data_IF_224873805127
#
_entry.id   IF_224873805127
#
_cell.length_a   1.000
_cell.length_b   1.000
_cell.length_c   1.000
_cell.angle_alpha   90.00
_cell.angle_beta   90.00
_cell.angle_gamma   90.00
#
_symmetry.space_group_name_H-M   'P 1'
#
loop_
_entity.id
_entity.type
_entity.pdbx_description
1 polymer ?
#
# COMPACT_ATOMS: atom_id res chain seq x y z
N UNK A 1 12.22 34.74 -11.85
CA UNK A 1 11.40 34.71 -9.88
C UNK A 1 10.36 33.06 -10.11
N UNK A 2 9.28 33.25 -10.46
CA UNK A 2 8.37 31.81 -9.97
C UNK A 2 9.36 30.19 -10.27
N UNK A 3 10.13 30.21 -11.76
CA UNK A 3 10.67 29.10 -12.23
C UNK A 3 12.16 28.65 -11.09
N UNK A 4 12.49 29.69 -10.58
CA UNK A 4 13.94 29.68 -9.55
C UNK A 4 13.12 29.02 -8.22
N UNK A 5 12.54 29.89 -7.87
CA UNK A 5 11.81 29.29 -6.62
C UNK A 5 11.27 27.98 -6.72
N UNK A 6 10.57 27.45 -7.94
CA UNK A 6 10.25 26.17 -7.81
C UNK A 6 11.50 25.17 -8.02
N UNK A 7 12.66 25.49 -8.54
CA UNK A 7 13.74 24.17 -8.47
C UNK A 7 14.23 24.62 -7.74
N UNK A 8 14.54 25.53 -6.31
CA UNK A 8 14.60 25.50 -5.08
C UNK A 8 13.61 24.80 -4.10
N UNK A 9 12.69 24.92 -4.47
CA UNK A 9 11.20 23.65 -3.79
C UNK A 9 11.47 22.31 -3.46
N UNK A 10 11.92 21.73 -4.92
CA UNK A 10 12.52 20.91 -5.24
C UNK A 10 13.40 20.39 -4.59
N UNK A 11 14.75 21.03 -4.81
CA UNK A 11 15.96 20.64 -4.02
C UNK A 11 15.59 20.79 -2.13
N UNK A 12 14.65 21.76 -1.75
CA UNK A 12 13.94 21.35 -0.15
C UNK A 12 13.29 19.84 0.04
N UNK A 13 12.58 19.80 -1.00
CA UNK A 13 12.19 18.29 -1.12
C UNK A 13 12.66 17.29 -0.72
N UNK A 14 13.81 17.27 -2.25
CA UNK A 14 14.46 15.87 -1.96
C UNK A 14 15.55 15.70 -0.95
N UNK A 15 16.02 17.19 -0.50
CA UNK A 15 16.97 16.77 1.19
C UNK A 15 16.70 16.48 2.15
N UNK A 16 15.01 17.03 2.00
CA UNK A 16 14.13 16.74 3.17
C UNK A 16 13.82 15.27 3.68
N UNK A 17 13.36 14.78 2.25
CA UNK A 17 13.42 13.00 2.29
C UNK A 17 14.56 12.49 2.15
N UNK A 18 15.86 12.75 1.81
CA UNK A 18 17.60 12.25 2.19
C UNK A 18 17.48 12.49 3.52
N UNK A 19 16.98 13.60 4.38
CA UNK A 19 17.54 13.25 5.99
C UNK A 19 16.24 12.31 6.75
N UNK A 20 15.12 12.85 5.74
CA UNK A 20 14.37 11.93 7.04
C UNK A 20 14.53 10.68 6.59
N UNK A 21 14.58 10.18 5.50
CA UNK A 21 14.97 8.78 5.27
C UNK A 21 16.60 8.19 5.79
N UNK A 22 17.47 9.17 6.33
CA UNK A 22 18.66 8.81 7.08
C UNK A 22 18.63 8.52 8.69
N UNK A 23 17.62 9.79 8.82
CA UNK A 23 16.68 9.32 10.67
C UNK A 23 16.03 8.23 10.53
N UNK A 24 15.51 7.92 9.29
CA UNK A 24 14.68 6.67 9.98
C UNK A 24 15.54 5.33 9.38
N UNK A 25 16.60 5.28 9.10
CA UNK A 25 17.48 4.03 9.02
C UNK A 25 18.29 4.63 10.19
N UNK A 26 18.76 5.10 10.77
CA UNK A 26 19.20 5.17 12.23
C UNK A 26 18.39 4.72 13.05
N UNK A 27 17.26 4.77 13.38
CA UNK A 27 16.39 4.28 14.53
C UNK A 27 15.70 2.67 13.97
N UNK A 28 15.85 2.41 12.97
CA UNK A 28 15.88 0.82 12.58
C UNK A 28 14.57 0.82 12.34
N UNK A 29 13.69 1.93 11.89
CA UNK A 29 12.48 1.96 11.57
C UNK A 29 12.29 2.20 9.64
N UNK A 30 10.69 1.69 9.47
CA UNK A 30 10.63 2.38 7.92
C UNK A 30 10.72 3.67 7.60
N UNK A 31 11.09 3.58 6.37
CA UNK A 31 11.36 5.18 6.01
C UNK A 31 9.66 6.13 5.62
N UNK A 32 8.57 5.18 5.37
CA UNK A 32 7.27 5.68 5.15
C UNK A 32 6.92 6.51 6.36
N UNK A 33 6.91 6.77 7.78
CA UNK A 33 6.45 7.27 8.35
C UNK A 33 7.33 8.49 8.25
N UNK A 34 8.69 8.97 8.34
CA UNK A 34 9.54 9.92 8.41
C UNK A 34 9.42 10.74 7.02
N UNK A 35 9.03 9.98 5.88
CA UNK A 35 8.94 10.81 4.43
C UNK A 35 7.76 11.73 4.84
N UNK A 36 6.47 10.93 5.27
CA UNK A 36 4.80 11.95 5.70
C UNK A 36 5.03 12.73 6.56
N UNK A 37 5.68 12.46 7.96
CA UNK A 37 6.61 13.73 9.04
C UNK A 37 7.00 14.87 8.04
N UNK A 38 8.00 14.85 7.22
CA UNK A 38 8.78 15.46 6.43
C UNK A 38 7.96 16.57 5.44
N UNK A 39 6.94 15.89 4.98
CA UNK A 39 5.80 16.46 4.05
C UNK A 39 5.26 17.49 4.80
N UNK A 40 4.57 16.84 5.88
CA UNK A 40 3.74 17.79 6.96
C UNK A 40 4.39 18.51 7.59
N UNK A 41 5.73 18.89 8.20
CA UNK A 41 6.53 19.47 8.48
C UNK A 41 6.82 21.02 7.44
N UNK A 42 6.84 20.79 6.29
CA UNK A 42 7.31 21.48 5.37
C UNK A 42 6.24 22.31 4.93
N UNK A 43 5.05 22.03 5.30
CA UNK A 43 3.58 22.32 4.62
C UNK A 43 3.25 23.75 4.76
N UNK A 44 2.22 24.27 4.00
CA UNK A 44 1.69 25.04 4.57
C UNK A 44 0.90 25.34 5.80
N UNK A 45 0.67 24.24 6.54
CA UNK A 45 -0.16 23.76 7.72
C UNK A 45 0.90 23.88 8.52
N UNK A 46 2.33 23.76 8.90
CA UNK A 46 2.99 23.79 9.87
C UNK A 46 3.35 25.09 9.53
N UNK A 47 5.00 24.79 8.91
CA UNK A 47 5.62 26.24 8.41
C UNK A 47 4.93 27.90 8.12
N UNK A 48 3.81 27.46 7.24
CA UNK A 48 3.11 28.34 6.46
C UNK A 48 2.44 28.95 7.67
N UNK A 49 1.93 28.29 8.62
CA UNK A 49 1.03 28.58 9.70
C UNK A 49 1.98 29.77 10.83
N UNK A 50 3.33 29.44 11.18
CA UNK A 50 4.42 30.09 11.72
C UNK A 50 5.12 30.85 10.96
N UNK A 51 4.47 31.54 9.46
CA UNK A 51 5.35 32.60 8.72
C UNK A 51 6.73 32.51 8.25
N UNK A 52 7.14 30.94 8.42
CA UNK A 52 8.00 30.62 7.55
C UNK A 52 7.94 30.08 5.80
N UNK A 53 9.40 30.11 5.16
CA UNK A 53 9.23 29.38 4.20
C UNK A 53 8.73 27.89 4.19
N UNK A 54 7.87 27.27 2.88
CA UNK A 54 7.07 25.96 3.18
C UNK A 54 7.51 26.12 1.90
N UNK A 55 7.05 24.61 1.66
CA UNK A 55 6.80 24.03 0.19
C UNK A 55 5.65 23.87 -0.18
N UNK A 56 5.22 24.46 -1.40
CA UNK A 56 3.87 24.25 -2.00
C UNK A 56 3.37 23.16 -2.84
N UNK A 57 2.06 22.52 -2.95
CA UNK A 57 1.79 21.83 -3.95
C UNK A 57 2.03 22.35 -5.40
N UNK A 58 3.12 21.70 -5.68
CA UNK A 58 2.71 22.39 -7.09
C UNK A 58 2.73 21.38 -8.00
N UNK A 59 2.40 21.50 -9.71
CA UNK A 59 2.04 20.54 -10.18
C UNK A 59 3.49 19.67 -10.61
N UNK A 60 4.88 19.96 -9.95
CA UNK A 60 5.86 19.69 -10.49
C UNK A 60 5.72 18.07 -9.41
N UNK A 61 5.50 18.22 -7.77
CA UNK A 61 5.11 17.48 -6.66
C UNK A 61 3.94 16.52 -7.15
N UNK A 62 2.83 17.25 -7.78
CA UNK A 62 1.38 16.69 -7.79
C UNK A 62 2.00 15.17 -8.80
N UNK A 63 2.32 15.52 -10.20
CA UNK A 63 2.75 14.48 -10.59
C UNK A 63 4.12 13.81 -10.71
N UNK A 64 5.01 13.95 -9.77
CA UNK A 64 5.73 13.09 -9.13
C UNK A 64 5.00 12.24 -7.83
N UNK A 65 4.06 12.65 -7.21
CA UNK A 65 3.80 11.66 -6.57
C UNK A 65 2.75 10.89 -7.38
N UNK A 66 2.18 11.34 -8.36
CA UNK A 66 1.43 9.93 -9.85
C UNK A 66 2.24 9.00 -9.58
N UNK A 67 3.76 9.55 -10.66
CA UNK A 67 4.35 8.73 -10.99
C UNK A 67 4.38 7.26 -9.67
N UNK A 68 5.05 8.24 -8.38
CA UNK A 68 5.54 7.47 -7.94
C UNK A 68 4.17 6.29 -7.38
N UNK A 69 3.06 6.63 -7.21
CA UNK A 69 1.94 5.42 -7.27
C UNK A 69 2.10 4.35 -8.42
N UNK A 70 2.32 5.08 -9.81
CA UNK A 70 2.41 4.26 -10.61
C UNK A 70 3.64 3.10 -11.05
N UNK A 71 4.97 4.07 -10.23
CA UNK A 71 6.12 2.88 -9.92
C UNK A 71 5.48 1.93 -8.74
N UNK A 72 5.40 2.43 -7.53
CA UNK A 72 4.73 1.25 -6.58
C UNK A 72 3.96 0.02 -7.02
N UNK A 73 3.00 0.30 -8.06
CA UNK A 73 2.00 -0.61 -8.29
C UNK A 73 2.50 -0.97 -9.67
N UNK A 74 3.26 -0.72 -10.36
CA UNK A 74 4.37 -1.52 -11.62
C UNK A 74 4.87 -2.92 -11.04
N UNK A 75 5.97 -1.93 -10.19
CA UNK A 75 6.49 -2.97 -9.45
C UNK A 75 6.10 -4.46 -8.62
N UNK A 76 5.18 -4.33 -7.86
CA UNK A 76 4.07 -4.79 -7.80
C UNK A 76 3.60 -5.68 -8.67
N UNK A 77 3.22 -5.13 -9.82
CA UNK A 77 2.99 -6.33 -10.52
C UNK A 77 3.99 -7.13 -11.30
N UNK A 78 5.20 -6.60 -11.31
CA UNK A 78 6.50 -6.78 -11.63
C UNK A 78 6.98 -7.84 -11.00
N UNK A 79 6.82 -8.08 -9.76
CA UNK A 79 7.15 -9.40 -8.54
C UNK A 79 5.87 -10.42 -8.50
N UNK A 80 4.54 -9.83 -9.64
CA UNK A 80 3.96 -10.98 -9.14
C UNK A 80 4.05 -12.23 -10.33
N UNK A 81 4.06 -13.80 -9.46
CA UNK A 81 4.30 -14.68 -10.43
C UNK A 81 3.70 -15.96 -10.03
N UNK A 82 2.90 -15.95 -11.66
CA UNK A 82 1.86 -16.62 -11.35
C UNK A 82 2.15 -17.97 -11.35
N UNK A 83 3.03 -18.72 -11.27
CA UNK A 83 3.60 -20.13 -11.06
C UNK A 83 3.53 -20.33 -10.08
N UNK A 84 4.05 -19.23 -9.03
CA UNK A 84 4.55 -19.86 -7.39
C UNK A 84 3.30 -19.86 -6.88
N UNK A 85 2.56 -18.39 -7.49
CA UNK A 85 1.32 -18.84 -6.74
C UNK A 85 -0.11 -19.88 -7.09
N UNK A 86 0.39 -20.41 -8.28
CA UNK A 86 -0.07 -21.91 -8.52
C UNK A 86 0.33 -23.17 -7.75
N UNK A 87 1.45 -22.84 -7.44
CA UNK A 87 2.40 -24.10 -6.67
C UNK A 87 1.54 -24.17 -5.50
N UNK A 88 1.37 -23.33 -4.74
CA UNK A 88 0.79 -23.10 -3.10
C UNK A 88 -0.56 -22.47 -3.20
N UNK A 89 -1.07 -22.77 -4.33
CA UNK A 89 -2.61 -21.59 -4.20
C UNK A 89 -3.47 -22.48 -2.95
N UNK A 90 -3.30 -23.07 -2.29
CA UNK A 90 -4.27 -23.95 -1.18
C UNK A 90 -4.00 -22.86 -0.49
N UNK A 91 -2.66 -23.00 0.11
CA UNK A 91 -2.14 -22.33 1.46
C UNK A 91 -2.44 -20.68 1.45
N UNK A 92 -1.89 -20.30 0.28
CA UNK A 92 -1.71 -18.97 -0.13
C UNK A 92 -3.22 -18.22 0.08
N UNK A 93 -4.68 -18.60 -0.47
CA UNK A 93 -5.59 -18.69 -0.77
C UNK A 93 -6.10 -19.54 0.51
N UNK A 94 -6.11 -20.35 1.49
CA UNK A 94 -6.55 -20.37 2.98
C UNK A 94 -5.75 -19.30 3.79
N UNK A 95 -4.93 -18.69 3.90
CA UNK A 95 -4.17 -17.74 4.94
C UNK A 95 -4.75 -16.33 4.19
N UNK A 96 -4.63 -16.43 2.91
CA UNK A 96 -5.35 -15.16 2.45
C UNK A 96 -6.78 -14.18 2.65
N UNK A 97 -7.62 -15.71 2.76
CA UNK A 97 -9.27 -15.91 2.86
C UNK A 97 -9.56 -15.68 4.03
N UNK A 98 -8.55 -16.34 5.09
CA UNK A 98 -9.27 -15.95 6.29
C UNK A 98 -8.48 -14.27 6.69
N UNK A 99 -7.62 -13.59 6.56
CA UNK A 99 -7.23 -12.68 6.20
C UNK A 99 -8.11 -11.65 6.06
N UNK A 100 -9.13 -11.59 4.32
CA UNK A 100 -9.53 -11.11 4.11
C UNK A 100 -10.89 -10.87 4.69
N UNK A 101 -11.17 -12.05 5.06
CA UNK A 101 -12.92 -12.01 5.69
C UNK A 101 -13.04 -11.74 7.15
N UNK A 102 -11.60 -11.59 7.93
CA UNK A 102 -11.72 -10.84 9.34
C UNK A 102 -11.53 -9.51 9.31
N UNK A 103 -10.28 -9.51 9.13
CA UNK A 103 -9.93 -7.74 8.57
C UNK A 103 -10.67 -6.98 7.73
N UNK A 104 -11.29 -7.30 6.72
CA UNK A 104 -12.04 -6.77 5.67
C UNK A 104 -13.52 -6.32 6.25
N UNK A 105 -13.96 -7.41 7.08
CA UNK A 105 -14.86 -7.79 7.29
C UNK A 105 -15.21 -6.96 8.61
N UNK A 106 -14.38 -6.99 9.67
CA UNK A 106 -14.43 -6.34 10.56
C UNK A 106 -14.10 -4.77 10.69
N UNK A 107 -12.64 -4.29 9.36
CA UNK A 107 -13.24 -3.03 8.89
C UNK A 107 -14.09 -2.14 8.08
N UNK A 108 -15.46 -3.24 7.84
CA UNK A 108 -16.57 -2.54 7.61
C UNK A 108 -17.35 -2.09 8.74
N UNK A 109 -17.55 -3.25 9.42
CA UNK A 109 -17.90 -2.70 10.91
C UNK A 109 -17.40 -1.95 11.36
N UNK A 110 -16.30 -1.26 11.84
CA UNK A 110 -15.53 -0.61 11.93
C UNK A 110 -15.67 1.00 11.63
N UNK A 111 -15.73 0.83 9.96
CA UNK A 111 -16.15 1.76 9.40
C UNK A 111 -17.09 2.79 9.32
N UNK A 112 -18.30 1.88 9.08
CA UNK A 112 -19.71 1.75 9.51
C UNK A 112 -20.07 2.92 10.64
N UNK A 113 -19.35 1.94 11.70
CA UNK A 113 -19.63 2.53 13.22
C UNK A 113 -19.12 3.88 13.15
N UNK A 114 -17.92 4.15 12.99
CA UNK A 114 -17.15 5.46 12.75
C UNK A 114 -17.64 6.63 11.87
N UNK A 115 -17.96 5.97 10.31
CA UNK A 115 -17.88 7.26 9.47
C UNK A 115 -19.96 7.60 9.39
N UNK A 116 -20.39 6.10 9.71
CA UNK A 116 -21.80 6.52 9.18
C UNK A 116 -22.77 6.25 7.78
N UNK A 117 -21.59 5.96 6.98
CA UNK A 117 -21.02 6.14 5.59
C UNK A 117 -21.22 5.28 4.95
N UNK A 118 -22.19 4.73 4.79
CA UNK A 118 -21.37 3.15 3.34
C UNK A 118 -20.29 3.03 2.55
N UNK A 119 -20.25 4.29 2.01
CA UNK A 119 -18.99 4.38 1.02
C UNK A 119 -17.77 4.46 1.51
N UNK A 120 -17.75 5.66 2.75
CA UNK A 120 -17.00 5.43 3.73
C UNK A 120 -16.12 4.42 4.62
N UNK A 121 -17.57 4.17 5.09
CA UNK A 121 -17.15 2.27 5.69
C UNK A 121 -16.57 1.44 4.62
N UNK A 122 -16.68 1.26 3.04
CA UNK A 122 -15.65 0.45 2.04
C UNK A 122 -14.69 0.91 2.16
N UNK A 123 -14.29 2.17 2.51
CA UNK A 123 -12.96 3.10 1.86
C UNK A 123 -11.96 2.12 3.24
N UNK A 124 -12.91 3.10 4.39
CA UNK A 124 -11.94 2.73 5.84
C UNK A 124 -11.91 1.32 5.84
N UNK A 125 -12.58 0.31 5.33
CA UNK A 125 -12.07 -0.77 5.26
C UNK A 125 -11.25 -2.18 4.75
N UNK A 126 -10.87 -0.98 3.32
CA UNK A 126 -9.67 -1.02 2.12
C UNK A 126 -8.47 -0.54 3.15
N UNK A 127 -8.48 0.55 4.46
CA UNK A 127 -7.41 1.23 4.88
C UNK A 127 -6.74 0.27 5.94
N UNK A 128 -8.00 -0.13 6.26
CA UNK A 128 -7.30 -0.96 7.75
C UNK A 128 -7.14 -2.83 7.36
N UNK A 129 -7.86 -2.88 5.92
CA UNK A 129 -7.65 -4.36 6.09
C UNK A 129 -6.11 -4.86 5.22
N UNK A 130 -5.62 -4.08 4.39
CA UNK A 130 -4.34 -4.15 3.50
C UNK A 130 -2.88 -3.68 4.40
N UNK A 131 -2.40 -4.72 4.34
CA UNK A 131 -0.72 -4.82 5.00
C UNK A 131 0.43 -4.20 3.99
N UNK A 132 1.55 -3.38 4.63
CA UNK A 132 2.65 -3.02 4.20
C UNK A 132 3.41 -3.98 3.18
N UNK A 133 3.70 -4.50 1.98
CA UNK A 133 4.87 -5.06 1.82
C UNK A 133 5.94 -4.50 1.47
N UNK A 134 5.92 -3.54 1.30
CA UNK A 134 7.13 -2.92 1.47
C UNK A 134 7.97 -3.17 3.07
N UNK A 135 6.97 -2.35 4.09
CA UNK A 135 7.50 -2.50 5.45
C UNK A 135 7.81 -4.13 5.65
N UNK A 136 7.08 -4.75 5.48
CA UNK A 136 7.47 -6.65 5.84
C UNK A 136 8.41 -7.11 5.23
N UNK A 137 8.59 -6.54 4.25
CA UNK A 137 9.80 -7.38 3.12
C UNK A 137 10.82 -6.94 3.99
N UNK A 138 10.62 -5.78 4.22
CA UNK A 138 12.10 -4.98 4.70
C UNK A 138 12.43 -5.59 5.82
N UNK A 139 11.56 -5.80 6.66
CA UNK A 139 11.96 -6.29 8.45
C UNK A 139 12.07 -7.82 8.02
N UNK A 140 11.70 -8.72 7.14
CA UNK A 140 11.73 -10.02 6.69
C UNK A 140 13.64 -9.90 6.55
N UNK A 141 13.64 -9.08 5.71
CA UNK A 141 15.18 -8.92 5.21
C UNK A 141 16.14 -8.20 6.47
N UNK A 142 16.03 -7.36 7.31
CA UNK A 142 16.99 -6.62 8.33
C UNK A 142 16.94 -7.74 9.53
N UNK A 143 15.77 -8.14 9.51
CA UNK A 143 15.64 -8.72 11.13
C UNK A 143 16.25 -10.96 10.67
N UNK A 144 16.52 -10.84 9.35
CA UNK A 144 17.06 -11.88 8.68
C UNK A 144 16.45 -13.33 9.10
N UNK A 145 15.07 -13.23 8.98
CA UNK A 145 13.74 -14.12 8.94
C UNK A 145 13.46 -14.28 7.47
N UNK A 146 14.11 -13.50 5.79
CA UNK A 146 13.78 -14.28 4.74
C UNK A 146 14.08 -15.00 4.05
N UNK A 147 14.80 -16.41 5.15
CA UNK A 147 15.30 -17.70 4.68
C UNK A 147 14.42 -18.71 5.68
N UNK A 148 13.96 -18.11 6.55
CA UNK A 148 13.21 -18.77 7.31
C UNK A 148 11.34 -18.66 7.15
N UNK A 149 10.67 -20.21 7.38
CA UNK A 149 9.76 -20.62 7.43
C UNK A 149 8.76 -19.91 6.99
N UNK A 150 8.92 -18.71 8.27
CA UNK A 150 7.34 -17.77 8.64
C UNK A 150 7.33 -16.49 7.50
N UNK A 151 8.04 -16.74 6.21
CA UNK A 151 8.30 -15.82 5.30
C UNK A 151 7.41 -15.98 4.69
N UNK A 152 7.23 -17.68 3.97
CA UNK A 152 6.34 -18.24 3.27
C UNK A 152 4.84 -17.58 3.44
N UNK A 153 4.34 -17.52 4.52
CA UNK A 153 2.95 -17.37 4.59
C UNK A 153 2.83 -15.78 4.85
N UNK A 154 3.99 -14.94 5.26
CA UNK A 154 3.95 -13.28 5.11
C UNK A 154 3.67 -13.17 3.76
N UNK A 155 4.65 -13.47 3.14
CA UNK A 155 4.58 -13.09 1.43
C UNK A 155 3.31 -13.68 0.58
N UNK A 156 2.77 -15.16 0.65
CA UNK A 156 2.19 -15.55 0.36
C UNK A 156 0.72 -14.55 0.53
N UNK A 157 0.54 -14.59 1.76
CA UNK A 157 -0.47 -13.53 2.14
C UNK A 157 -0.97 -12.09 1.52
N UNK A 158 0.30 -11.64 1.47
CA UNK A 158 0.43 -10.13 1.10
C UNK A 158 0.44 -10.07 -0.52
N UNK A 159 0.78 -11.76 -1.21
CA UNK A 159 0.23 -11.65 -2.95
C UNK A 159 -1.39 -11.85 -3.25
N UNK A 160 -2.12 -12.36 -1.96
CA UNK A 160 -3.48 -12.58 -2.03
C UNK A 160 -4.07 -11.16 -1.85
N UNK A 161 -3.26 -10.50 -0.75
CA UNK A 161 -3.54 -8.95 -0.40
C UNK A 161 -3.58 -7.76 -1.64
N UNK A 162 -2.44 -8.21 -2.34
CA UNK A 162 -1.86 -7.28 -3.35
C UNK A 162 -3.31 -7.84 -5.01
N UNK A 163 -3.74 -8.96 -4.85
CA UNK A 163 -4.59 -9.59 -6.12
C UNK A 163 -5.89 -8.90 -5.79
N UNK A 164 -6.27 -8.91 -4.67
CA UNK A 164 -7.82 -8.21 -3.94
C UNK A 164 -7.73 -6.93 -3.94
N UNK A 165 -6.46 -6.32 -4.10
CA UNK A 165 -6.66 -4.98 -3.91
C UNK A 165 -6.38 -4.16 -5.01
N UNK A 166 -6.05 -5.00 -6.02
CA UNK A 166 -5.93 -4.37 -7.54
C UNK A 166 -7.57 -4.10 -8.04
N UNK A 167 -8.60 -5.32 -7.82
CA UNK A 167 -9.65 -5.27 -7.70
C UNK A 167 -10.42 -4.69 -7.20
N UNK A 168 -9.48 -4.11 -5.30
CA UNK A 168 -10.68 -3.69 -5.02
C UNK A 168 -10.49 -1.81 -5.24
N UNK A 169 -9.66 -1.67 -5.61
CA UNK A 169 -9.17 -0.59 -6.14
C UNK A 169 -9.70 0.13 -7.37
N UNK A 170 -9.78 -0.79 -8.57
CA UNK A 170 -10.82 -0.63 -9.65
C UNK A 170 -12.32 -0.04 -9.33
N UNK A 171 -12.70 -1.08 -8.43
CA UNK A 171 -13.73 -0.92 -7.59
C UNK A 171 -14.36 0.47 -7.51
N UNK A 172 -13.54 0.64 -6.05
CA UNK A 172 -13.51 1.17 -5.20
C UNK A 172 -13.67 2.54 -6.08
N UNK A 173 -12.17 3.15 -7.18
CA UNK A 173 -12.62 4.25 -8.16
C UNK A 173 -13.67 4.49 -8.89
N UNK A 174 -14.13 3.21 -9.71
CA UNK A 174 -15.08 3.29 -10.45
C UNK A 174 -16.45 3.74 -8.99
N UNK A 175 -17.05 3.10 -8.13
CA UNK A 175 -17.84 4.11 -7.05
C UNK A 175 -18.08 5.30 -6.76
N UNK A 176 -16.48 5.41 -6.12
CA UNK A 176 -15.86 7.23 -6.05
C UNK A 176 -16.42 8.10 -7.18
N UNK A 177 -15.67 7.94 -8.31
CA UNK A 177 -15.62 8.57 -9.79
C UNK A 177 -16.77 8.46 -10.46
N UNK A 178 -17.55 7.70 -10.27
CA UNK A 178 -18.90 7.23 -11.29
C UNK A 178 -20.02 7.94 -10.79
N UNK A 179 -20.07 8.82 -9.76
CA UNK A 179 -21.45 9.64 -9.92
C UNK A 179 -22.44 9.25 -9.34
N UNK A 180 -23.33 9.81 -8.73
CA UNK A 180 -24.83 9.71 -7.65
C UNK A 180 -25.24 8.72 -8.25
N UNK A 181 -25.56 8.03 -9.10
CA UNK A 181 -26.58 7.16 -9.76
C UNK A 181 -25.93 5.93 -10.10
N UNK A 182 -27.10 4.43 -9.53
CA UNK A 182 -26.85 3.48 -9.70
C UNK A 182 -26.44 2.86 -11.09
N UNK A 183 -27.08 3.60 -11.78
CA UNK A 183 -26.59 3.19 -13.28
C UNK A 183 -25.56 3.64 -14.18
N UNK A 184 -25.25 4.85 -13.28
CA UNK A 184 -23.60 5.99 -13.65
C UNK A 184 -22.70 4.45 -13.34
N UNK A 185 -22.96 4.42 -12.35
CA UNK A 185 -21.82 3.20 -11.07
C UNK A 185 -21.65 2.07 -11.88
N UNK A 186 -22.95 1.53 -12.19
CA UNK A 186 -22.70 0.28 -12.90
C UNK A 186 -21.72 0.71 -14.46
N UNK A 187 -21.91 1.28 -15.04
CA UNK A 187 -21.44 1.81 -16.31
C UNK A 187 -19.94 1.71 -15.97
N UNK A 188 -19.77 2.85 -14.73
CA UNK A 188 -17.92 3.06 -14.52
C UNK A 188 -17.20 1.51 -14.21
N UNK A 189 -18.16 1.04 -13.18
CA UNK A 189 -17.62 -0.77 -13.06
C UNK A 189 -17.43 -1.12 -14.46
N UNK A 190 -18.35 -0.95 -15.26
CA UNK A 190 -17.89 -1.96 -16.44
C UNK A 190 -17.02 -1.48 -17.63
N UNK A 191 -16.86 -0.49 -16.92
CA UNK A 191 -15.51 0.22 -17.81
C UNK A 191 -14.44 0.04 -17.03
N UNK A 192 -14.46 0.18 -15.95
CA UNK A 192 -12.94 -0.71 -15.02
C UNK A 192 -12.98 -1.66 -15.74
N UNK A 193 -13.74 -2.94 -15.31
CA UNK A 193 -14.26 -4.56 -15.88
C UNK A 193 -13.42 -4.86 -16.99
N UNK A 194 -14.20 -4.08 -18.02
CA UNK A 194 -13.73 -4.45 -19.60
C UNK A 194 -12.53 -3.72 -19.69
N UNK A 195 -11.66 -2.80 -18.95
CA UNK A 195 -10.43 -2.42 -19.18
C UNK A 195 -9.09 -3.21 -18.30
N UNK A 196 -9.70 -3.86 -17.35
CA UNK A 196 -8.80 -4.86 -16.57
C UNK A 196 -9.47 -5.71 -17.59
N UNK A 197 -9.90 -6.31 -18.00
CA UNK A 197 -10.41 -7.33 -18.63
C UNK A 197 -9.47 -7.25 -20.22
N UNK A 198 -9.14 -6.26 -20.98
CA UNK A 198 -8.59 -5.64 -22.17
C UNK A 198 -6.91 -6.18 -21.48
N UNK A 199 -6.58 -5.37 -20.23
CA UNK A 199 -5.02 -6.02 -19.76
C UNK A 199 -4.67 -7.27 -19.35
N UNK A 200 -6.07 -7.60 -19.13
CA UNK A 200 -5.55 -9.29 -18.59
C UNK A 200 -5.15 -10.05 -19.85
N UNK A 201 -6.09 -9.73 -21.12
CA UNK A 201 -5.49 -10.16 -22.20
C UNK A 201 -4.56 -9.77 -23.02
N UNK A 202 -3.89 -8.14 -22.43
CA UNK A 202 -2.67 -7.63 -22.98
C UNK A 202 -1.57 -8.52 -22.58
N UNK A 203 -1.86 -8.86 -20.59
CA UNK A 203 -0.98 -9.72 -20.35
C UNK A 203 -0.59 -11.14 -21.22
N UNK A 204 -1.76 -11.57 -21.27
CA UNK A 204 -1.93 -13.27 -21.56
C UNK A 204 -1.81 -13.34 -23.03
N UNK A 205 -1.85 -12.47 -23.98
CA UNK A 205 -1.44 -12.99 -25.55
C UNK A 205 -0.44 -11.43 -26.04
N UNK A 206 0.31 -10.67 -24.97
CA UNK A 206 0.76 -9.62 -25.16
C UNK A 206 2.42 -9.66 -24.82
N UNK A 207 2.80 -10.93 -24.00
CA UNK A 207 4.30 -10.92 -23.81
C UNK A 207 4.71 -11.03 -24.89
N UNK A 208 5.25 -11.67 -26.13
CA UNK A 208 6.06 -11.16 -27.16
C UNK A 208 6.03 -9.76 -27.76
N UNK A 209 5.15 -9.15 -27.90
CA UNK A 209 5.04 -7.55 -27.81
C UNK A 209 5.93 -6.74 -26.65
N UNK A 210 5.49 -7.04 -25.37
CA UNK A 210 6.23 -6.41 -24.01
C UNK A 210 7.57 -7.33 -24.33
N UNK A 211 8.10 -8.62 -24.51
CA UNK A 211 9.41 -8.84 -24.80
C UNK A 211 10.41 -8.02 -25.29
N UNK A 212 9.52 -7.71 -27.15
CA UNK A 212 10.18 -6.47 -27.83
C UNK A 212 10.75 -5.42 -27.42
N UNK A 213 9.58 -4.82 -26.16
CA UNK A 213 10.49 -3.24 -25.87
C UNK A 213 10.95 -3.17 -25.37
N UNK A 214 12.12 -4.35 -24.46
CA UNK A 214 13.50 -4.74 -23.82
C UNK A 214 14.65 -5.32 -24.87
N UNK A 215 14.21 -5.36 -26.42
CA UNK A 215 14.55 -6.27 -27.24
C UNK A 215 15.96 -4.88 -27.62
N UNK A 216 17.00 -4.17 -27.15
CA UNK A 216 17.85 -3.26 -26.64
C UNK A 216 19.35 -3.97 -26.04
N UNK A 217 20.80 -3.26 -26.56
CA UNK A 217 21.61 -3.07 -25.85
C UNK A 217 21.86 -2.12 -24.63
N UNK A 218 20.96 -0.70 -25.17
CA UNK A 218 21.28 -0.06 -24.00
C UNK A 218 20.41 -0.23 -22.83
N UNK A 219 20.67 -0.14 -21.83
CA UNK A 219 20.00 -0.23 -20.01
C UNK A 219 19.57 1.31 -20.58
N UNK A 220 19.22 2.73 -21.02
CA UNK A 220 18.87 3.89 -21.51
C UNK A 220 17.57 3.47 -21.74
N UNK A 221 17.58 2.76 -23.17
CA UNK A 221 16.41 2.63 -23.84
C UNK A 221 15.31 1.19 -23.27
N UNK A 222 15.91 0.14 -22.49
CA UNK A 222 15.00 0.06 -22.01
C UNK A 222 14.20 0.44 -20.78
N UNK A 223 15.18 1.36 -20.15
CA UNK A 223 14.27 2.36 -18.92
C UNK A 223 13.40 3.44 -19.62
N UNK A 224 13.88 3.76 -20.78
CA UNK A 224 12.35 5.01 -21.07
C UNK A 224 11.98 4.21 -22.07
N UNK A 225 12.12 2.96 -22.97
CA UNK A 225 10.20 2.31 -22.90
C UNK A 225 9.80 1.92 -22.18
N UNK A 226 10.10 1.11 -21.17
CA UNK A 226 9.50 0.69 -19.67
C UNK A 226 9.07 1.68 -19.04
N UNK A 227 9.03 2.67 -18.52
CA UNK A 227 8.48 4.02 -18.09
C UNK A 227 7.64 4.94 -19.30
N UNK A 228 8.02 4.67 -20.75
CA UNK A 228 7.05 4.98 -21.59
C UNK A 228 5.41 4.08 -21.66
N UNK A 229 5.76 3.02 -21.69
CA UNK A 229 4.74 2.01 -21.64
C UNK A 229 3.47 2.31 -20.36
N UNK A 230 4.08 1.96 -19.38
CA UNK A 230 3.71 2.00 -17.72
C UNK A 230 2.65 3.13 -17.89
N UNK A 231 3.52 4.51 -18.50
CA UNK A 231 3.23 6.04 -17.88
C UNK A 231 1.96 6.21 -18.66
N UNK A 232 2.38 6.15 -20.40
CA UNK A 232 0.90 5.96 -21.64
C UNK A 232 -0.38 5.20 -20.88
N UNK A 233 0.38 3.92 -20.48
CA UNK A 233 -1.34 3.32 -20.25
C UNK A 233 -1.62 3.23 -19.12
N UNK A 234 -1.08 3.81 -17.87
CA UNK A 234 -1.24 4.13 -16.82
C UNK A 234 -2.50 5.38 -16.87
N UNK A 235 -1.78 6.73 -18.40
CA UNK A 235 -2.81 8.16 -18.45
C UNK A 235 -3.58 7.49 -19.21
N UNK A 236 -3.65 6.79 -19.92
CA UNK A 236 -5.06 6.63 -20.50
C UNK A 236 -6.00 5.80 -19.74
N UNK A 237 -5.56 5.18 -18.80
CA UNK A 237 -5.94 4.36 -17.64
C UNK A 237 -7.20 5.38 -16.85
N UNK A 238 -6.56 6.87 -16.96
CA UNK A 238 -6.63 7.96 -15.57
C UNK A 238 -7.52 8.81 -16.78
N UNK A 239 -7.73 8.38 -17.69
CA UNK A 239 -8.39 9.24 -18.86
C UNK A 239 -10.35 9.11 -19.25
N UNK A 240 -9.67 7.52 -18.67
CA UNK A 240 -11.19 6.76 -19.03
C UNK A 240 -11.72 6.58 -17.75
N UNK A 241 -11.63 6.93 -16.70
CA UNK A 241 -11.94 7.38 -14.94
C UNK A 241 -11.41 6.01 -14.16
N UNK A 242 -10.59 5.01 -15.08
CA UNK A 242 -9.69 4.10 -14.30
C UNK A 242 -8.45 4.32 -13.70
N UNK A 243 -8.32 3.80 -12.34
CA UNK A 243 -7.00 3.56 -11.69
C UNK A 243 -5.73 3.71 -12.36
N UNK A 244 -5.21 4.39 -12.30
CA UNK A 244 -3.55 4.68 -13.21
C UNK A 244 -2.65 3.57 -12.64
N UNK A 245 -3.32 3.43 -10.71
CA UNK A 245 -2.38 2.35 -10.13
C UNK A 245 -2.50 0.75 -10.66
N UNK A 246 -4.17 0.50 -10.90
CA UNK A 246 -4.45 -0.24 -11.37
C UNK A 246 -3.81 -0.92 -12.80
N UNK A 247 -3.80 0.30 -13.86
CA UNK A 247 -3.27 -0.10 -14.70
C UNK A 247 -1.81 -0.54 -15.11
N UNK A 248 -1.05 0.02 -13.98
CA UNK A 248 0.57 -0.16 -14.41
C UNK A 248 0.83 -1.02 -13.18
N UNK A 249 -0.34 -1.80 -11.89
CA UNK A 249 0.07 -3.09 -11.93
C UNK A 249 0.01 -4.20 -12.82
N UNK A 250 -1.05 -4.12 -13.99
CA UNK A 250 -1.52 -5.02 -14.81
C UNK A 250 -0.21 -4.77 -15.95
N UNK A 251 0.63 -3.76 -16.40
CA UNK A 251 1.72 -3.54 -17.26
C UNK A 251 2.59 -3.95 -16.30
N UNK A 252 2.63 -4.09 -14.97
CA UNK A 252 4.13 -4.72 -13.93
C UNK A 252 3.67 -6.46 -14.53
N UNK A 253 2.80 -6.82 -14.56
CA UNK A 253 2.35 -8.51 -14.99
C UNK A 253 2.48 -8.31 -16.02
N UNK A 254 2.49 -7.92 -17.27
CA UNK A 254 2.60 -8.26 -18.73
C UNK A 254 3.89 -8.14 -18.91
N UNK A 255 5.41 -7.28 -17.86
CA UNK A 255 6.55 -7.52 -18.29
C UNK A 255 7.06 -8.37 -17.45
N UNK A 256 6.94 -9.14 -16.70
CA UNK A 256 6.91 -10.29 -15.75
C UNK A 256 6.53 -11.19 -16.35
N UNK A 257 5.72 -11.39 -17.04
CA UNK A 257 5.59 -12.69 -17.84
C UNK A 257 6.61 -12.66 -18.88
N UNK A 258 7.79 -11.54 -19.61
CA UNK A 258 8.94 -11.53 -20.05
C UNK A 258 10.10 -12.29 -19.85
N UNK A 259 10.15 -12.60 -18.25
CA UNK A 259 11.57 -13.32 -17.93
C UNK A 259 12.31 -12.05 -17.49
N UNK A 260 12.53 -10.95 -17.80
CA UNK A 260 13.32 -9.66 -17.87
C UNK A 260 13.37 -9.09 -16.21
N UNK A 261 12.32 -9.67 -15.64
CA UNK A 261 12.10 -9.19 -14.24
C UNK A 261 13.13 -9.16 -13.74
N UNK A 262 14.55 -9.40 -13.27
CA UNK A 262 15.54 -8.58 -12.72
C UNK A 262 16.62 -7.62 -13.52
N UNK A 263 16.15 -7.66 -14.79
CA UNK A 263 16.93 -6.82 -15.34
C UNK A 263 15.90 -5.55 -15.29
N UNK A 264 14.91 -5.61 -15.04
CA UNK A 264 14.24 -4.26 -15.26
C UNK A 264 14.20 -3.62 -13.53
N UNK A 265 14.00 -4.50 -12.88
CA UNK A 265 14.04 -4.06 -11.20
C UNK A 265 15.39 -3.70 -11.16
N UNK A 266 16.14 -4.29 -11.28
CA UNK A 266 17.85 -3.36 -11.05
C UNK A 266 17.65 -1.78 -11.97
N UNK A 267 17.31 -1.80 -12.92
CA UNK A 267 17.25 -0.75 -13.11
C UNK A 267 16.33 0.53 -12.74
N UNK A 268 15.09 0.29 -12.81
CA UNK A 268 13.97 0.90 -12.11
C UNK A 268 13.70 1.40 -10.72
N UNK A 269 14.45 0.88 -9.70
CA UNK A 269 14.39 0.25 -8.43
C UNK A 269 14.60 2.04 -7.72
N UNK A 270 15.92 2.42 -8.10
CA UNK A 270 15.74 3.37 -7.60
C UNK A 270 15.30 5.17 -8.04
N UNK A 271 14.75 4.69 -9.15
CA UNK A 271 13.49 5.51 -9.91
C UNK A 271 11.88 5.24 -9.34
N UNK A 272 11.90 4.04 -9.03
CA UNK A 272 10.64 4.10 -7.86
C UNK A 272 10.60 4.68 -6.78
N UNK A 273 11.77 4.25 -5.69
CA UNK A 273 12.25 4.62 -4.76
C UNK A 273 12.12 6.05 -4.76
N UNK A 274 12.77 6.31 -5.22
CA UNK A 274 12.59 8.46 -5.69
C UNK A 274 11.13 9.18 -5.72
N UNK A 275 10.56 8.13 -6.77
CA UNK A 275 9.24 9.25 -6.77
C UNK A 275 8.18 8.22 -5.92
N UNK A 276 8.21 7.33 -5.05
CA UNK A 276 7.46 6.97 -4.18
C UNK A 276 8.43 7.57 -2.95
N UNK A 277 9.12 8.25 -2.50
CA UNK A 277 9.22 9.31 -1.38
C UNK A 277 8.75 10.36 -1.80
N UNK A 278 8.52 11.01 -3.02
CA UNK A 278 7.87 12.09 -3.16
C UNK A 278 6.07 11.91 -3.31
N UNK A 279 5.93 10.86 -3.41
CA UNK A 279 4.82 10.18 -3.04
C UNK A 279 3.85 10.65 -1.42
N UNK A 280 5.12 9.62 -0.73
CA UNK A 280 4.98 9.79 0.49
C UNK A 280 5.03 11.19 1.52
N UNK A 281 6.09 11.77 0.76
CA UNK A 281 6.13 13.18 1.13
C UNK A 281 4.80 13.93 0.55
N UNK A 282 4.48 14.39 -0.22
CA UNK A 282 2.98 14.81 -0.92
C UNK A 282 1.80 14.39 0.18
N UNK A 283 2.19 13.15 0.44
CA UNK A 283 1.04 13.08 1.35
C UNK A 283 0.56 13.60 2.48
N UNK A 284 1.95 13.63 3.34
CA UNK A 284 2.54 14.86 4.36
C UNK A 284 2.52 16.07 4.23
N UNK A 285 2.37 16.30 2.98
CA UNK A 285 2.55 18.32 2.53
C UNK A 285 1.02 18.70 2.34
N UNK A 286 0.29 17.54 1.66
CA UNK A 286 -1.77 18.06 2.00
C UNK A 286 -2.68 17.32 3.00
N UNK A 287 -1.60 16.96 3.98
CA UNK A 287 -2.01 16.42 5.48
C UNK A 287 -2.27 17.74 6.33
N UNK A 288 -3.20 18.43 6.39
CA UNK A 288 -3.19 18.98 8.07
C UNK A 288 -2.91 18.15 9.51
N UNK A 289 -2.18 18.34 10.42
CA UNK A 289 -2.12 17.56 11.49
C UNK A 289 -2.79 17.83 12.37
N UNK A 290 -3.70 19.30 12.58
CA UNK A 290 -4.28 19.46 13.35
C UNK A 290 -5.72 18.93 13.50
N UNK A 291 -5.84 18.03 11.90
CA UNK A 291 -7.08 17.24 12.13
C UNK A 291 -6.79 15.85 12.96
N UNK A 292 -5.90 15.51 12.86
CA UNK A 292 -5.81 14.41 13.60
C UNK A 292 -6.00 14.31 15.16
N UNK A 293 -6.02 15.95 15.88
CA UNK A 293 -7.21 15.89 16.92
C UNK A 293 -8.48 15.61 16.79
N UNK A 294 -8.83 16.03 15.51
CA UNK A 294 -10.51 15.49 15.47
C UNK A 294 -10.69 14.13 14.71
N UNK A 295 -9.41 13.07 14.18
CA UNK A 295 -9.78 11.64 13.90
C UNK A 295 -8.82 11.00 15.04
N UNK A 296 -8.26 11.33 15.94
CA UNK A 296 -7.59 10.66 17.00
C UNK A 296 -8.11 9.28 17.31
N UNK A 297 -9.81 10.02 18.40
CA UNK A 297 -10.56 8.87 18.33
C UNK A 297 -10.65 7.30 17.25
N UNK A 298 -10.88 8.42 16.20
CA UNK A 298 -11.04 7.23 14.96
C UNK A 298 -9.90 5.91 14.81
N UNK A 299 -8.81 6.62 14.70
CA UNK A 299 -7.39 5.94 14.77
C UNK A 299 -7.17 5.34 15.82
N UNK A 300 -7.36 5.13 17.26
CA UNK A 300 -7.58 5.07 18.29
C UNK A 300 -8.24 4.14 18.34
N UNK A 301 -9.03 3.88 18.25
CA UNK A 301 -10.14 2.71 18.07
C UNK A 301 -10.11 1.70 16.79
N UNK A 302 -9.29 2.15 15.51
CA UNK A 302 -9.17 1.39 14.44
C UNK A 302 -7.61 0.63 14.89
N UNK A 303 -6.65 0.89 15.97
CA UNK A 303 -5.36 0.10 16.20
C UNK A 303 -5.83 -0.62 17.32
N UNK A 304 -6.84 -0.33 18.14
CA UNK A 304 -6.88 -1.36 19.52
C UNK A 304 -7.91 -2.17 18.42
N UNK A 305 -9.12 -2.23 17.64
CA UNK A 305 -9.86 -3.39 16.48
C UNK A 305 -9.05 -3.87 16.18
N UNK A 306 -8.23 -3.48 15.13
CA UNK A 306 -8.01 -3.95 14.12
C UNK A 306 -6.28 -4.73 14.53
N UNK A 307 -5.49 -4.62 14.98
CA UNK A 307 -4.25 -5.29 15.74
C UNK A 307 -4.47 -5.84 16.09
N UNK A 308 -5.69 -6.67 16.99
CA UNK A 308 -6.06 -8.19 17.61
C UNK A 308 -6.57 -9.37 16.22
N UNK A 309 -7.75 -8.14 15.51
CA UNK A 309 -7.98 -9.22 14.41
C UNK A 309 -6.64 -9.77 13.59
N UNK A 310 -5.85 -8.43 12.93
CA UNK A 310 -4.52 -9.08 12.23
C UNK A 310 -4.00 -10.19 13.07
N UNK A 311 -3.51 -9.64 14.03
CA UNK A 311 -2.64 -11.10 15.27
C UNK A 311 -3.03 -12.60 15.00
N UNK A 312 -4.82 -12.30 15.14
CA UNK A 312 -5.10 -13.48 14.79
C UNK A 312 -5.17 -14.13 13.72
N UNK A 313 -5.45 -13.11 12.28
CA UNK A 313 -5.39 -13.68 11.15
C UNK A 313 -3.97 -14.00 10.42
N UNK A 314 -3.08 -13.43 10.89
CA UNK A 314 -2.05 -13.84 10.72
C UNK A 314 -1.07 -15.25 11.24
N UNK A 315 -1.82 -15.43 12.71
CA UNK A 315 -1.11 -16.46 13.86
C UNK A 315 -2.21 -17.67 12.42
N UNK A 316 -3.53 -17.48 12.27
CA UNK A 316 -4.04 -18.90 11.48
C UNK A 316 -3.27 -19.01 10.24
N UNK A 317 -3.12 -17.69 9.72
CA UNK A 317 -2.38 -17.82 8.43
C UNK A 317 -1.30 -18.74 8.73
N UNK A 318 -0.07 -18.48 9.52
CA UNK A 318 0.79 -19.56 9.78
C UNK A 318 0.37 -20.69 10.08
N UNK A 319 -0.59 -20.88 11.14
CA UNK A 319 -1.55 -22.54 10.91
C UNK A 319 -1.72 -23.08 9.20
N UNK A 320 -2.00 -22.48 8.21
CA UNK A 320 -2.30 -23.17 7.67
C UNK A 320 -1.10 -23.47 6.26
N UNK A 321 0.19 -22.86 6.50
CA UNK A 321 1.14 -23.47 6.17
C UNK A 321 2.02 -24.73 7.01
N UNK A 322 1.24 -24.93 7.82
CA UNK A 322 1.85 -25.60 9.52
C UNK A 322 2.69 -25.41 10.12
N UNK A 323 3.13 -23.81 10.31
CA UNK A 323 4.09 -23.63 10.97
C UNK A 323 3.47 -24.00 12.35
N UNK A 324 4.48 -24.21 13.53
CA UNK A 324 4.63 -24.31 14.75
C UNK A 324 4.00 -22.70 15.60
N UNK A 325 3.67 -22.91 16.75
CA UNK A 325 3.00 -21.50 17.78
C UNK A 325 4.03 -20.24 17.65
N UNK A 326 5.69 -20.55 17.34
CA UNK A 326 6.38 -19.50 17.56
C UNK A 326 6.67 -18.76 15.92
N UNK A 327 6.54 -19.43 15.23
CA UNK A 327 6.65 -19.04 13.50
C UNK A 327 5.19 -18.47 13.84
N UNK A 328 4.09 -18.92 14.00
CA UNK A 328 2.69 -18.17 13.52
C UNK A 328 3.20 -17.42 14.20
N UNK A 329 3.27 -16.66 15.63
CA UNK A 329 3.38 -15.68 16.13
C UNK A 329 3.81 -14.72 15.26
N UNK A 330 5.24 -14.87 14.83
CA UNK A 330 5.92 -14.22 14.14
C UNK A 330 4.86 -13.73 12.94
N UNK A 331 4.56 -14.55 12.10
CA UNK A 331 3.70 -14.13 10.94
C UNK A 331 2.61 -13.12 11.19
N UNK A 332 2.00 -13.62 12.90
CA UNK A 332 0.63 -12.84 13.40
C UNK A 332 1.46 -10.97 13.46
N UNK A 333 2.51 -10.96 14.39
CA UNK A 333 3.34 -9.43 14.21
C UNK A 333 3.37 -8.94 13.20
N UNK A 334 4.03 -9.28 11.99
CA UNK A 334 4.56 -9.25 10.71
C UNK A 334 3.74 -8.33 10.20
N UNK A 335 1.82 -8.89 9.69
CA UNK A 335 1.29 -8.91 9.49
C UNK A 335 0.29 -7.49 10.25
N UNK A 336 0.71 -6.82 11.15
CA UNK A 336 0.16 -5.73 11.84
C UNK A 336 0.33 -4.14 11.04
N UNK A 337 1.64 -4.55 10.15
CA UNK A 337 2.07 -3.28 9.03
C UNK A 337 1.07 -2.59 8.45
N UNK A 338 1.06 -1.27 8.33
CA UNK A 338 0.23 -1.02 7.26
C UNK A 338 1.23 0.32 6.45
N UNK A 339 0.98 0.65 5.30
CA UNK A 339 1.30 1.32 4.55
C UNK A 339 1.01 2.21 3.13
N UNK A 340 1.39 1.62 2.21
CA UNK A 340 1.06 2.74 0.91
C UNK A 340 -0.39 2.65 0.56
N UNK A 341 -0.36 1.25 0.44
CA UNK A 341 -1.74 0.96 -0.23
C UNK A 341 -3.29 1.83 0.47
N UNK A 342 -2.87 1.41 1.87
CA UNK A 342 -3.88 2.21 2.93
C UNK A 342 -3.85 3.59 2.72
N UNK A 343 -2.84 4.44 1.99
CA UNK A 343 -2.75 5.98 1.25
C UNK A 343 -3.09 6.29 0.55
N UNK A 344 -2.95 5.19 -0.86
CA UNK A 344 -3.75 4.84 -2.04
C UNK A 344 -5.45 5.08 -1.98
N UNK A 345 -6.02 4.28 -1.44
CA UNK A 345 -7.16 4.16 -0.69
C UNK A 345 -7.97 5.70 -0.55
N UNK A 346 -7.12 6.30 0.37
CA UNK A 346 -7.29 7.84 0.88
C UNK A 346 -7.33 8.78 -0.23
N UNK A 347 -6.53 8.59 -0.94
CA UNK A 347 -6.04 9.28 -2.26
C UNK A 347 -7.41 9.37 -3.24
N UNK A 348 -8.27 8.10 -3.60
CA UNK A 348 -9.61 8.38 -4.01
C UNK A 348 -10.72 8.68 -3.73
N UNK A 349 -10.89 9.26 -2.14
CA UNK A 349 -11.35 9.71 -1.15
C UNK A 349 -11.61 11.19 -2.07
N UNK A 350 -9.97 11.43 -1.87
CA UNK A 350 -9.85 13.18 -2.12
C UNK A 350 -10.43 13.02 -3.32
N UNK A 351 -9.85 12.21 -4.95
CA UNK A 351 -10.19 12.73 -6.38
C UNK A 351 -11.93 12.33 -6.15
N UNK A 352 -12.25 11.88 -5.66
CA UNK A 352 -13.71 12.02 -5.54
C UNK A 352 -14.36 12.97 -4.77
N UNK A 353 -14.34 13.35 -4.19
CA UNK A 353 -14.25 15.09 -3.27
C UNK A 353 -13.80 16.23 -4.43
N UNK A 354 -12.93 16.03 -4.95
CA UNK A 354 -12.54 17.33 -6.44
C UNK A 354 -13.42 16.91 -7.49
N UNK A 355 -13.89 15.83 -7.85
CA UNK A 355 -15.05 15.29 -8.92
C UNK A 355 -16.30 15.88 -8.41
N UNK A 356 -16.53 16.34 -7.01
CA UNK A 356 -17.70 16.92 -6.98
C UNK A 356 -18.44 15.19 -6.19
N UNK A 357 -18.20 14.29 -6.80
CA UNK A 357 -19.15 12.75 -6.29
C UNK A 357 -18.83 12.04 -4.92
N UNK A 358 -17.71 12.90 -4.34
CA UNK A 358 -17.70 12.26 -2.82
C UNK A 358 -17.68 13.55 -1.98
N UNK A 359 -18.09 13.42 -0.63
CA UNK A 359 -18.53 14.45 0.44
C UNK A 359 -16.83 14.96 0.56
N UNK A 360 -16.83 16.23 0.64
CA UNK A 360 -15.25 16.91 0.54
C UNK A 360 -14.53 16.85 2.19
N UNK A 361 -16.12 16.49 3.43
CA UNK A 361 -15.62 16.82 4.52
C UNK A 361 -15.62 14.85 5.22
N UNK A 362 -15.86 14.17 4.52
CA UNK A 362 -15.31 12.77 4.32
C UNK A 362 -14.39 12.82 3.79
N UNK A 363 -13.93 12.63 2.54
CA UNK A 363 -12.78 12.97 1.89
C UNK A 363 -11.62 12.92 2.96
N UNK A 364 -11.65 14.18 3.66
CA UNK A 364 -10.80 15.42 4.63
C UNK A 364 -10.34 14.45 5.68
N UNK A 365 -11.55 13.65 6.36
CA UNK A 365 -11.76 12.67 7.71
C UNK A 365 -10.62 11.34 7.55
N UNK A 366 -11.54 11.19 6.01
CA UNK A 366 -10.69 9.35 5.78
C UNK A 366 -9.29 9.76 5.16
N UNK A 367 -8.63 10.34 5.11
CA UNK A 367 -7.41 11.24 4.29
C UNK A 367 -6.66 11.32 5.94
N UNK A 368 -7.15 12.34 6.74
CA UNK A 368 -6.39 12.13 8.24
C UNK A 368 -6.44 10.94 8.82
N UNK A 369 -7.45 9.92 8.92
CA UNK A 369 -7.35 8.88 9.48
C UNK A 369 -6.62 8.08 8.50
N UNK A 370 -6.56 7.42 7.35
CA UNK A 370 -5.45 7.06 6.85
C UNK A 370 -4.21 7.17 7.59
N UNK A 371 -3.62 8.55 7.17
CA UNK A 371 -2.27 8.99 7.65
C UNK A 371 -2.07 8.80 8.83
N UNK A 372 -2.81 9.22 9.91
CA UNK A 372 -2.26 9.15 10.88
C UNK A 372 -2.26 7.21 11.69
N UNK A 373 -3.33 6.92 10.99
CA UNK A 373 -3.30 5.23 11.54
C UNK A 373 -2.26 4.47 10.47
N UNK A 374 -1.68 4.99 9.51
CA UNK A 374 -0.99 4.32 8.81
C UNK A 374 0.77 4.83 9.32
N UNK A 375 0.79 6.24 9.84
CA UNK A 375 1.86 6.42 10.72
C UNK A 375 1.60 5.53 12.22
N UNK A 376 1.16 5.21 12.71
CA UNK A 376 0.97 4.44 14.09
C UNK A 376 1.33 3.27 13.66
N UNK A 377 0.60 2.68 12.46
CA UNK A 377 0.56 0.61 12.17
C UNK A 377 1.94 0.43 11.88
N UNK A 378 2.59 1.54 11.35
CA UNK A 378 3.97 1.37 10.45
C UNK A 378 4.97 0.90 11.38
N UNK A 379 5.03 2.43 12.86
CA UNK A 379 5.78 2.37 13.87
C UNK A 379 5.70 0.79 14.80
N UNK A 380 4.32 1.13 14.65
CA UNK A 380 4.06 -0.31 15.86
C UNK A 380 4.00 -1.57 15.21
N UNK A 381 4.00 -1.90 14.09
CA UNK A 381 3.98 -3.24 13.49
C UNK A 381 5.56 -3.45 13.37
N UNK A 382 6.39 -2.42 12.95
CA UNK A 382 7.93 -2.61 12.68
C UNK A 382 8.71 -3.06 14.46
N UNK A 383 8.32 -2.63 15.45
CA UNK A 383 8.31 -2.37 16.60
C UNK A 383 8.34 -3.92 17.27
N UNK A 384 6.91 -4.43 16.85
CA UNK A 384 6.00 -5.21 17.19
C UNK A 384 7.11 -6.88 16.60
N UNK A 385 8.00 -6.74 15.69
CA UNK A 385 8.64 -7.58 14.86
C UNK A 385 10.34 -7.62 15.48
N UNK A 386 10.33 -6.31 15.88
CA UNK A 386 11.87 -5.82 16.52
C UNK A 386 11.70 -6.82 17.55
N UNK A 387 10.94 -6.47 18.32
CA UNK A 387 10.48 -7.63 19.90
C UNK A 387 9.69 -8.49 19.78
N UNK A 388 9.76 -9.37 18.80
CA UNK A 388 8.90 -10.61 18.70
C UNK A 388 9.07 -11.74 19.65
N UNK A 389 10.21 -12.13 20.52
CA UNK A 389 10.44 -12.74 21.77
C UNK A 389 9.42 -12.95 22.80
N UNK A 390 9.02 -11.87 23.41
CA UNK A 390 8.27 -11.76 24.79
C UNK A 390 7.19 -12.51 24.03
N UNK A 391 6.50 -12.20 22.69
CA UNK A 391 5.39 -12.88 22.58
C UNK A 391 5.30 -13.93 22.10
N UNK A 392 6.08 -14.73 21.25
CA UNK A 392 7.22 -15.72 21.24
C UNK A 392 6.49 -16.91 22.33
N UNK A 393 7.21 -16.44 23.42
CA UNK A 393 7.22 -16.86 25.03
C UNK A 393 5.97 -16.82 25.50
N UNK A 394 5.14 -16.03 25.23
CA UNK A 394 3.77 -15.87 26.31
C UNK A 394 2.94 -16.76 25.59
N UNK A 395 2.90 -17.02 24.24
CA UNK A 395 2.72 -17.87 23.39
C UNK A 395 2.30 -19.12 23.19
N UNK A 396 3.95 -19.95 23.70
CA UNK A 396 4.16 -20.97 23.54
C UNK A 396 4.07 -21.87 25.13
N UNK A 397 4.24 -20.67 25.72
CA UNK A 397 3.79 -21.14 27.61
C UNK A 397 2.54 -21.45 27.64
N UNK A 398 1.54 -20.75 27.58
CA UNK A 398 0.45 -20.64 27.29
C UNK A 398 -0.24 -21.65 26.82
N UNK A 399 0.36 -22.47 25.62
CA UNK A 399 -0.24 -23.42 24.91
C UNK A 399 0.15 -24.75 25.69
N UNK A 400 1.37 -24.78 26.54
CA UNK A 400 2.20 -25.99 27.00
C UNK A 400 1.38 -26.15 28.35
N UNK A 401 0.74 -24.63 28.85
CA UNK A 401 -0.16 -25.09 30.16
C UNK A 401 -1.81 -25.55 29.91
N UNK A 402 -2.17 -25.38 28.70
CA UNK A 402 -3.31 -25.71 28.11
C UNK A 402 -3.72 -27.41 28.09
N UNK A 403 -2.19 -27.36 27.21
CA UNK A 403 -2.18 -29.38 27.02
C UNK A 403 -1.94 -30.19 28.05
N UNK A 404 -1.40 -29.54 28.82
CA UNK A 404 -0.99 -30.30 30.50
C UNK A 404 -1.87 -29.89 30.78
N UNK A 405 -3.21 -29.19 30.92
CA UNK A 405 -4.04 -29.40 31.63
C UNK A 405 -5.35 -30.64 31.13
N UNK A 406 -5.41 -30.80 29.91
CA UNK A 406 -6.33 -31.48 28.62
C UNK A 406 -5.76 -32.95 29.27
N UNK A 407 -4.57 -33.02 29.24
CA UNK A 407 -3.68 -34.79 29.48
C UNK A 407 -3.96 -34.71 30.85
N UNK A 408 -4.60 -34.30 31.70
CA UNK A 408 -4.59 -34.68 33.12
C UNK A 408 -5.83 -34.86 33.74
N UNK A 409 -7.05 -34.70 32.77
CA UNK A 409 -8.46 -34.94 32.93
C UNK A 409 -8.47 -36.32 31.80
#
# INVERSE_FOLDING_TARGET
>A
MASELLLLEVGVLFAAVALAGFVATRLGQSVIPFYIVSGMLLSPYVLGRLGMPFVEETVFVEIGAELGIVFLLFFLGLEFNLDRLMESKQEIGTAGTIDLVINFGVGLLLGYALFRDPLAAFLAAGIVYISSSAIITKSLIDLGWIANDESAPMLGTLVYEDLVIAVYLAVASAIVLGGDGFGDAAVSIGIAMGFILLLLLAVYFGTSYFARVLETDSNEFVVLRVIGVTVLIAGAALALGVSEAVAAFFVGMAFSATGHVHEIENLLEPIRDTFAAVFFFWIGLITDPLLFAGVAGLIVAAVIVTTPTKLVSGFLGGKAYNLDDRRSTRVALGMTTRGEFSLIIATIALAGAEAGTFPEALATDINAFAVGYVLVMAILGTTLMQYSEPFERFVVERRSESDASVSAD
#
